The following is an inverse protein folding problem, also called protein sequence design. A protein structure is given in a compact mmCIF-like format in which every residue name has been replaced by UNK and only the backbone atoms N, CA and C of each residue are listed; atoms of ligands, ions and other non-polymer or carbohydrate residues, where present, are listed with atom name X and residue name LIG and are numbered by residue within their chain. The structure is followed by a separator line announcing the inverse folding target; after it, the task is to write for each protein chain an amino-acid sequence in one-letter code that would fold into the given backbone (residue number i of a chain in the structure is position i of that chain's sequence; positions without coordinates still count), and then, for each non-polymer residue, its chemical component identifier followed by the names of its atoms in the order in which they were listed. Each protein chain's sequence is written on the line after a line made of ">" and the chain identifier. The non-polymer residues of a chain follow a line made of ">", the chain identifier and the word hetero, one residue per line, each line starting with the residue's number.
data_IF_994157703073
#
_entry.id   IF_994157703073
#
_cell.length_a   1.000
_cell.length_b   1.000
_cell.length_c   1.000
_cell.angle_alpha   90.00
_cell.angle_beta   90.00
_cell.angle_gamma   90.00
#
_symmetry.space_group_name_H-M   'P 1'
#
loop_
_entity.id
_entity.type
_entity.pdbx_description
1 polymer ?
#
# COMPACT_ATOMS: atom_id res chain seq x y z
N UNK A 1 8.36 -2.74 -18.05
CA UNK A 1 9.76 -1.40 -18.47
C UNK A 1 10.45 -2.03 -19.42
N UNK A 2 10.89 -1.33 -20.37
CA UNK A 2 12.26 -2.27 -21.16
C UNK A 2 12.94 -2.22 -20.62
N UNK A 3 13.79 -3.64 -20.59
CA UNK A 3 15.08 -4.32 -19.76
C UNK A 3 16.32 -3.04 -19.93
N UNK A 4 16.57 -2.08 -21.47
CA UNK A 4 17.67 -1.48 -21.04
C UNK A 4 17.32 -0.20 -20.27
N UNK A 5 16.27 0.44 -20.33
CA UNK A 5 16.06 1.21 -19.73
C UNK A 5 15.71 0.98 -18.01
N UNK A 6 15.37 0.03 -18.03
CA UNK A 6 15.57 -0.61 -16.35
C UNK A 6 16.57 -0.06 -15.97
N UNK A 7 17.77 -0.83 -16.88
CA UNK A 7 18.97 -1.38 -16.37
C UNK A 7 20.34 0.14 -16.50
N UNK A 8 19.62 0.80 -17.39
CA UNK A 8 20.22 2.64 -17.33
C UNK A 8 19.55 3.30 -15.91
N UNK A 9 18.21 3.14 -15.26
CA UNK A 9 17.62 3.79 -14.26
C UNK A 9 18.32 3.06 -12.55
N UNK A 10 18.84 1.85 -13.07
CA UNK A 10 19.51 1.10 -11.93
C UNK A 10 20.46 1.75 -11.54
N UNK A 11 21.79 2.00 -12.39
CA UNK A 11 22.99 2.72 -12.62
C UNK A 11 22.75 4.15 -12.30
N UNK A 12 21.78 4.86 -12.79
CA UNK A 12 21.99 6.38 -12.76
C UNK A 12 20.79 7.27 -11.86
N UNK A 13 19.69 6.46 -11.08
CA UNK A 13 19.17 7.03 -9.98
C UNK A 13 19.62 7.55 -8.77
N UNK A 14 19.99 8.67 -8.32
CA UNK A 14 20.33 8.93 -7.12
C UNK A 14 19.12 9.29 -6.23
N UNK A 15 18.17 9.60 -6.67
CA UNK A 15 17.18 9.84 -5.73
C UNK A 15 15.51 9.35 -6.74
N UNK A 16 15.09 8.81 -5.50
CA UNK A 16 13.71 8.37 -5.63
C UNK A 16 12.35 9.07 -4.79
N UNK A 17 11.70 10.09 -5.25
CA UNK A 17 10.53 10.54 -4.71
C UNK A 17 9.19 9.50 -4.94
N UNK A 18 8.19 9.14 -3.86
CA UNK A 18 7.14 8.54 -4.14
C UNK A 18 5.80 9.26 -3.63
N UNK A 19 5.50 9.78 -4.27
CA UNK A 19 4.03 11.18 -3.89
C UNK A 19 3.39 9.98 -4.90
N UNK A 20 2.91 9.30 -5.53
CA UNK A 20 2.01 8.19 -6.23
C UNK A 20 1.20 7.86 -4.82
N UNK A 21 -0.45 8.21 -5.03
CA UNK A 21 -1.32 7.73 -4.44
C UNK A 21 -2.52 7.92 -4.97
N UNK A 22 -3.91 7.02 -4.51
CA UNK A 22 -4.73 7.37 -4.56
C UNK A 22 -5.63 8.25 -2.81
N UNK A 23 -5.78 9.50 -3.25
CA UNK A 23 -6.16 10.05 -1.80
C UNK A 23 -7.78 10.22 -1.49
N UNK A 24 -7.98 9.17 -2.76
CA UNK A 24 -9.98 9.11 -2.83
C UNK A 24 -10.34 8.13 -1.58
N UNK A 25 -11.19 9.05 -0.70
CA UNK A 25 -11.56 8.22 0.59
C UNK A 25 -12.72 7.17 0.10
N UNK A 26 -13.29 7.28 -1.14
CA UNK A 26 -14.56 5.96 -1.28
C UNK A 26 -13.74 5.56 -2.46
N UNK A 27 -12.42 4.89 -3.18
CA UNK A 27 -11.97 4.44 -3.53
C UNK A 27 -12.27 2.78 -3.77
N UNK A 28 -12.41 1.94 -4.60
CA UNK A 28 -12.34 0.52 -4.78
C UNK A 28 -11.19 0.03 -4.04
N UNK A 29 -11.46 -1.10 -2.61
CA UNK A 29 -10.65 -1.78 -2.10
C UNK A 29 -9.30 -2.16 -2.84
N UNK A 30 -9.63 -2.91 -3.27
CA UNK A 30 -8.16 -3.27 -4.54
C UNK A 30 -7.12 -2.41 -4.91
N UNK A 31 -8.01 -1.29 -5.40
CA UNK A 31 -7.47 0.09 -6.23
C UNK A 31 -6.51 0.67 -5.37
N UNK A 32 -7.10 0.99 -4.03
CA UNK A 32 -6.62 2.05 -2.74
C UNK A 32 -5.57 0.98 -2.49
N UNK A 33 -5.50 -0.59 -2.02
CA UNK A 33 -4.68 -1.35 -1.38
C UNK A 33 -3.46 -1.71 -2.69
N UNK A 34 -3.65 -1.68 -3.68
CA UNK A 34 -2.33 -1.84 -5.20
C UNK A 34 -1.64 -1.12 -5.02
N UNK A 35 -2.53 0.57 -5.12
CA UNK A 35 -1.88 2.29 -5.21
C UNK A 35 -0.75 2.23 -3.67
N UNK A 36 -1.12 2.08 -2.88
CA UNK A 36 -1.00 3.08 -1.71
C UNK A 36 -0.41 2.10 -0.41
N UNK A 37 -0.61 1.03 -0.67
CA UNK A 37 0.30 -0.37 0.38
C UNK A 37 1.08 -0.78 -0.33
N UNK A 38 0.80 -1.68 -1.42
CA UNK A 38 1.62 -2.03 -2.28
C UNK A 38 2.30 -1.48 -3.25
N UNK A 39 2.10 -0.28 -3.87
CA UNK A 39 2.80 0.94 -4.49
C UNK A 39 4.19 0.98 -3.66
N UNK A 40 3.80 1.21 -2.31
CA UNK A 40 5.32 2.08 -1.29
C UNK A 40 6.24 0.37 -1.61
N UNK A 41 5.61 -0.85 -1.53
CA UNK A 41 6.87 -2.06 -1.33
C UNK A 41 7.03 -2.22 -2.52
N UNK A 42 6.73 -1.37 -3.90
CA UNK A 42 7.22 -2.23 -5.23
C UNK A 42 8.45 -1.01 -5.21
N UNK A 43 8.43 0.44 -4.91
CA UNK A 43 8.92 1.49 -5.07
C UNK A 43 10.29 1.08 -4.25
N UNK A 44 10.07 0.36 -2.91
CA UNK A 44 11.37 0.04 -2.09
C UNK A 44 12.61 -1.05 -3.28
N UNK A 45 11.41 -2.18 -3.60
CA UNK A 45 11.59 -2.85 -4.19
C UNK A 45 12.93 -2.80 -5.49
N UNK A 46 12.06 -1.63 -6.29
CA UNK A 46 12.46 -1.18 -7.20
C UNK A 46 14.37 -0.21 -6.71
N UNK A 47 14.14 0.80 -5.45
CA UNK A 47 14.93 1.20 -5.03
C UNK A 47 16.15 0.19 -4.74
N UNK A 48 16.05 -0.88 -4.13
CA UNK A 48 17.33 -1.94 -3.82
C UNK A 48 18.10 -2.61 -5.03
N UNK A 49 17.54 -2.33 -6.26
CA UNK A 49 18.13 -1.83 -7.28
C UNK A 49 19.07 -1.29 -7.45
N UNK A 50 18.79 -0.39 -7.65
CA UNK A 50 19.42 1.10 -7.53
C UNK A 50 20.90 1.39 -6.91
N UNK A 51 22.34 1.41 -7.81
CA UNK A 51 23.26 1.05 -6.91
C UNK A 51 23.69 2.57 -6.66
N UNK A 52 23.43 3.22 -6.85
CA UNK A 52 23.80 4.78 -6.92
C UNK A 52 22.48 5.49 -5.75
N UNK A 53 21.55 5.01 -5.81
CA UNK A 53 20.22 6.08 -4.75
C UNK A 53 20.98 6.15 -3.25
N UNK A 54 20.76 7.67 -2.90
CA UNK A 54 21.59 8.26 -2.01
C UNK A 54 19.74 8.21 -1.31
N UNK A 55 19.13 9.01 -2.03
CA UNK A 55 17.71 8.87 -0.80
C UNK A 55 16.58 8.84 -1.87
N UNK A 56 15.69 8.00 -0.69
CA UNK A 56 14.19 7.58 -0.87
C UNK A 56 13.37 8.37 -0.34
N UNK A 57 12.53 9.25 -0.56
CA UNK A 57 11.61 9.91 -0.27
C UNK A 57 10.27 9.59 -0.37
N UNK A 58 9.26 9.27 0.45
CA UNK A 58 8.00 8.85 0.42
C UNK A 58 7.27 9.92 0.96
N UNK A 59 6.09 10.22 0.52
CA UNK A 59 5.19 11.16 1.00
C UNK A 59 4.03 10.51 1.16
N UNK A 60 3.83 10.45 3.03
CA UNK A 60 2.58 9.42 3.20
C UNK A 60 1.65 10.59 4.24
N UNK A 61 0.77 9.97 4.87
CA UNK A 61 -0.26 10.95 5.17
C UNK A 61 -0.08 11.07 6.83
N UNK A 62 -0.69 12.79 7.56
CA UNK A 62 -0.75 12.14 9.11
C UNK A 62 -2.33 11.53 10.05
N UNK A 63 -2.80 10.92 9.12
CA UNK A 63 -3.86 10.41 9.23
C UNK A 63 -4.07 8.69 9.87
N UNK A 64 -2.51 8.56 10.12
CA UNK A 64 -2.19 7.11 10.65
C UNK A 64 -1.80 7.31 12.05
N UNK A 65 -2.18 8.43 12.84
CA UNK A 65 -1.80 8.67 14.13
C UNK A 65 -2.56 7.80 15.22
N UNK A 66 -1.92 6.79 16.22
CA UNK A 66 -2.53 6.64 17.22
C UNK A 66 -3.43 7.83 17.71
N UNK A 67 -4.64 7.30 17.70
CA UNK A 67 -5.70 7.94 18.57
C UNK A 67 -5.33 7.98 20.09
N UNK A 68 -5.12 7.12 20.60
CA UNK A 68 -4.71 6.66 22.27
C UNK A 68 -3.69 7.72 22.89
N UNK A 69 -2.63 7.89 22.14
CA UNK A 69 -1.66 8.82 22.43
C UNK A 69 -2.06 10.33 22.39
N UNK A 70 -2.20 11.07 23.80
CA UNK A 70 -1.94 12.42 23.89
C UNK A 70 -1.19 13.16 23.98
N UNK A 71 -0.86 14.13 24.13
CA UNK A 71 0.05 15.31 24.37
C UNK A 71 1.47 15.55 23.14
N UNK A 72 2.28 15.18 23.87
CA UNK A 72 3.87 15.03 22.56
C UNK A 72 4.00 13.92 22.11
N UNK A 73 3.93 13.24 21.05
CA UNK A 73 4.11 12.23 20.32
C UNK A 73 5.48 12.25 20.02
N UNK A 74 6.59 11.59 20.42
CA UNK A 74 7.90 11.21 20.03
C UNK A 74 7.49 10.20 19.06
N UNK A 75 8.45 10.19 17.54
CA UNK A 75 8.18 9.39 16.95
C UNK A 75 9.12 8.08 17.29
N UNK A 76 8.58 7.37 17.07
CA UNK A 76 9.70 6.07 17.17
C UNK A 76 8.99 4.85 16.10
N UNK A 77 10.23 4.34 15.19
CA UNK A 77 10.56 3.25 14.35
C UNK A 77 9.54 2.25 14.32
N UNK A 78 8.98 1.84 13.82
CA UNK A 78 7.66 1.05 13.80
C UNK A 78 8.09 -0.30 13.34
N UNK A 79 8.10 -1.60 13.81
CA UNK A 79 8.27 -2.84 13.42
C UNK A 79 7.67 -3.71 12.75
N UNK A 80 7.97 -4.34 11.79
CA UNK A 80 7.16 -5.29 10.38
C UNK A 80 6.26 -5.88 11.18
N UNK A 81 5.20 -5.65 10.86
CA UNK A 81 3.82 -5.75 11.04
C UNK A 81 3.31 -5.51 12.82
N UNK A 82 3.88 -4.74 13.30
CA UNK A 82 3.64 -3.86 14.24
C UNK A 82 2.26 -3.06 13.77
N UNK A 83 1.04 -3.15 14.84
CA UNK A 83 -0.28 -2.94 14.40
C UNK A 83 -0.60 -1.50 14.78
N UNK A 84 -1.24 -0.92 15.17
CA UNK A 84 -1.75 0.87 15.78
C UNK A 84 -2.47 0.19 17.22
N UNK A 85 -2.14 0.42 18.25
CA UNK A 85 -2.51 0.49 19.74
C UNK A 85 -3.98 0.67 19.80
N UNK A 86 -5.23 -0.68 20.19
CA UNK A 86 -5.90 -0.81 20.29
C UNK A 86 -7.09 -1.53 18.65
N UNK A 87 -5.87 -1.91 17.84
CA UNK A 87 -6.15 -2.53 16.78
C UNK A 87 -6.57 -4.07 17.60
N UNK A 88 -7.30 -4.17 16.80
CA UNK A 88 -8.55 -5.90 16.70
C UNK A 88 -7.48 -6.86 16.46
N UNK A 89 -6.41 -6.26 15.31
CA UNK A 89 -5.28 -7.34 14.63
C UNK A 89 -4.47 -7.67 15.40
N UNK A 90 -3.54 -8.34 16.01
CA UNK A 90 -2.26 -8.27 16.67
C UNK A 90 -0.91 -8.15 15.94
N UNK A 91 -1.21 -8.57 14.34
CA UNK A 91 -0.36 -8.68 13.55
C UNK A 91 -0.76 -8.13 11.91
N UNK A 92 -0.13 -6.98 11.61
CA UNK A 92 -0.45 -6.54 10.13
C UNK A 92 0.59 -7.30 8.94
N UNK A 93 -0.36 -8.20 8.05
CA UNK A 93 -0.05 -8.73 7.31
C UNK A 93 -0.22 -8.58 5.87
N UNK A 94 0.21 -7.36 5.04
CA UNK A 94 0.13 -7.60 3.89
C UNK A 94 -0.12 -8.45 2.93
N UNK A 95 -0.03 -9.73 3.01
CA UNK A 95 0.55 -11.00 1.95
C UNK A 95 -0.82 -11.61 2.17
N UNK A 96 -0.92 -11.64 3.58
CA UNK A 96 -2.79 -12.46 3.97
C UNK A 96 -4.25 -11.16 3.34
N UNK A 97 -3.65 -9.67 3.17
CA UNK A 97 -5.08 -9.41 2.88
C UNK A 97 -4.66 -9.10 1.83
N UNK A 98 -3.65 -8.90 0.88
CA UNK A 98 -3.90 -9.35 -0.67
C UNK A 98 -4.16 -10.50 -1.36
N UNK A 99 -4.47 -11.84 -0.43
CA UNK A 99 -4.93 -13.65 -0.46
C UNK A 99 -6.59 -12.28 -0.74
N UNK A 100 -7.14 -12.26 0.65
CA UNK A 100 -8.39 -12.04 0.39
C UNK A 100 -9.17 -10.95 -0.57
N UNK A 101 -8.04 -10.30 -0.63
CA UNK A 101 -8.68 -8.89 -2.01
C UNK A 101 -8.86 -10.04 -3.37
N UNK A 102 -7.75 -10.79 -3.82
CA UNK A 102 -7.78 -11.52 -4.71
C UNK A 102 -8.81 -12.89 -5.06
N UNK A 103 -8.64 -13.34 -3.91
CA UNK A 103 -9.84 -14.20 -3.51
C UNK A 103 -11.55 -13.85 -4.09
N UNK A 104 -11.71 -12.66 -3.13
CA UNK A 104 -12.79 -11.89 -3.73
C UNK A 104 -13.10 -11.31 -5.29
N UNK A 105 -12.29 -10.77 -5.81
CA UNK A 105 -12.63 -10.78 -7.32
C UNK A 105 -12.57 -11.76 -8.06
N UNK A 106 -11.50 -12.99 -7.87
CA UNK A 106 -11.90 -13.91 -8.48
C UNK A 106 -13.47 -14.58 -8.23
N UNK A 107 -13.88 -14.35 -6.93
CA UNK A 107 -15.27 -14.72 -6.89
C UNK A 107 -16.37 -14.14 -7.53
N UNK A 108 -16.32 -12.78 -7.71
CA UNK A 108 -16.91 -11.63 -8.23
C UNK A 108 -16.82 -11.97 -9.89
N UNK A 109 -15.66 -12.40 -10.54
CA UNK A 109 -15.38 -12.66 -11.44
C UNK A 109 -16.14 -13.98 -11.90
N UNK A 110 -15.88 -15.12 -11.44
CA UNK A 110 -17.04 -16.54 -11.36
C UNK A 110 -18.68 -16.23 -10.98
N UNK A 111 -18.66 -15.05 -10.47
CA UNK A 111 -20.55 -14.94 -10.39
C UNK A 111 -20.52 -13.93 -12.06
N UNK A 112 -20.18 -13.73 -12.70
CA UNK A 112 -20.26 -12.35 -13.67
C UNK A 112 -20.98 -11.15 -13.11
N UNK A 113 -20.13 -11.18 -12.30
CA UNK A 113 -20.56 -9.59 -11.40
C UNK A 113 -20.18 -8.47 -12.64
N UNK A 114 -21.21 -7.18 -12.72
CA UNK A 114 -21.30 -6.39 -13.52
C UNK A 114 -19.99 -5.57 -12.74
N UNK A 115 -19.59 -4.33 -13.57
CA UNK A 115 -18.40 -3.67 -12.85
C UNK A 115 -19.07 -3.12 -11.91
N UNK A 116 -20.15 -2.37 -11.77
CA UNK A 116 -21.09 -1.38 -10.81
C UNK A 116 -21.06 -2.38 -9.43
N UNK A 117 -21.36 -3.93 -9.82
CA UNK A 117 -21.26 -4.62 -8.67
C UNK A 117 -20.23 -5.23 -8.28
N UNK A 118 -19.01 -5.14 -9.40
CA UNK A 118 -17.58 -4.94 -8.67
C UNK A 118 -17.25 -4.28 -7.92
N UNK A 119 -17.54 -2.86 -8.17
CA UNK A 119 -17.21 -1.63 -7.53
C UNK A 119 -17.92 -1.90 -5.92
N UNK A 120 -19.13 -1.99 -5.52
CA UNK A 120 -19.89 -1.92 -4.83
C UNK A 120 -18.77 -2.84 -3.91
N UNK A 121 -18.76 -4.18 -4.19
CA UNK A 121 -18.46 -5.25 -3.79
C UNK A 121 -17.04 -4.99 -3.22
N UNK A 122 -16.18 -4.66 -3.88
CA UNK A 122 -14.41 -4.01 -3.24
C UNK A 122 -15.01 -2.58 -2.33
N UNK A 123 -15.68 -1.81 -2.67
CA UNK A 123 -15.65 -0.59 -1.13
C UNK A 123 -16.74 -1.41 0.22
N UNK A 124 -17.22 -2.27 0.13
CA UNK A 124 -18.02 -3.07 1.05
C UNK A 124 -16.92 -3.79 1.86
N UNK A 125 -16.40 -4.12 0.84
CA UNK A 125 -14.76 -5.41 1.41
C UNK A 125 -13.56 -4.57 2.66
N UNK A 126 -13.74 -3.27 2.16
CA UNK A 126 -12.64 -2.68 2.92
C UNK A 126 -12.92 -1.48 4.45
N UNK A 127 -14.86 -1.77 4.45
CA UNK A 127 -15.59 -1.73 6.21
C UNK A 127 -15.53 -2.76 6.55
N UNK A 128 -15.19 -4.07 5.99
CA UNK A 128 -15.47 -5.06 7.09
C UNK A 128 -13.87 -5.50 7.67
N UNK A 129 -12.68 -4.72 7.12
CA UNK A 129 -11.24 -4.89 7.58
C UNK A 129 -11.34 -4.14 9.77
#
# INVERSE_FOLDING_TARGET
>A
MDAKLSEKMFQEIDIIVNSAATTKFDERYDVAFGINALGASHVRNFASKCSKLDTLLHVSTAFVHDTTRKGLIAEKPFRMGQTADGSKISYLDTNMEKKIIEEKLKALQMQKATEIETTRAMKDLALKG
#
